data_IF_308032564799
#
_entry.id   IF_308032564799
#
_cell.length_a   1.000
_cell.length_b   1.000
_cell.length_c   1.000
_cell.angle_alpha   90.00
_cell.angle_beta   90.00
_cell.angle_gamma   90.00
#
_symmetry.space_group_name_H-M   'P 1'
#
loop_
_entity.id
_entity.type
_entity.pdbx_description
1 polymer ?
#
# COMPACT_ATOMS: atom_id res chain seq x y z
N UNK A 1 -18.44 5.77 6.19
CA UNK A 1 -18.84 6.06 4.86
C UNK A 1 -17.41 7.36 5.26
N UNK A 2 -16.19 7.00 4.69
CA UNK A 2 -15.15 8.21 3.97
C UNK A 2 -15.74 8.62 2.47
N UNK A 3 -16.02 10.17 2.95
CA UNK A 3 -16.19 10.09 1.55
C UNK A 3 -15.64 12.32 1.48
N UNK A 4 -15.21 12.50 0.56
CA UNK A 4 -14.68 13.90 0.33
C UNK A 4 -16.25 14.82 0.07
N UNK A 5 -15.93 15.69 0.81
CA UNK A 5 -17.41 16.40 1.16
C UNK A 5 -16.87 17.74 0.69
N UNK A 6 -17.40 17.98 -0.77
CA UNK A 6 -16.75 19.21 -1.90
C UNK A 6 -17.95 20.08 -1.50
N UNK A 7 -17.78 21.81 -0.91
CA UNK A 7 -18.15 22.51 -0.92
C UNK A 7 -17.56 24.30 -1.87
N UNK A 8 -18.43 24.88 -2.35
CA UNK A 8 -17.53 25.66 -3.27
C UNK A 8 -16.89 26.88 -3.01
N UNK A 9 -16.96 26.90 -1.83
CA UNK A 9 -16.09 27.89 -0.50
C UNK A 9 -14.65 27.61 -0.28
N UNK A 10 -14.65 26.29 -0.34
CA UNK A 10 -13.07 25.88 -0.01
C UNK A 10 -12.00 26.31 -0.92
N UNK A 11 -11.06 25.99 -0.85
CA UNK A 11 -9.56 26.95 -1.90
C UNK A 11 -9.76 25.42 -3.24
N UNK A 12 -9.00 25.68 -4.31
CA UNK A 12 -8.68 24.62 -4.69
C UNK A 12 -7.45 23.72 -3.93
N UNK A 13 -6.09 24.70 -3.45
CA UNK A 13 -5.44 23.17 -3.03
C UNK A 13 -6.03 22.71 -1.90
N UNK A 14 -7.04 23.22 -0.92
CA UNK A 14 -7.74 22.04 -0.02
C UNK A 14 -8.22 20.97 -0.66
N UNK A 15 -8.75 21.06 -2.06
CA UNK A 15 -9.43 20.21 -2.62
C UNK A 15 -8.60 19.49 -3.30
N UNK A 16 -7.39 19.66 -3.69
CA UNK A 16 -6.30 18.74 -3.77
C UNK A 16 -5.73 17.95 -2.84
N UNK A 17 -5.23 18.43 -2.06
CA UNK A 17 -4.86 18.16 -0.31
C UNK A 17 -6.02 16.76 -0.31
N UNK A 18 -7.14 17.14 -0.11
CA UNK A 18 -8.17 16.38 0.13
C UNK A 18 -8.10 15.03 -0.74
N UNK A 19 -7.97 15.11 -1.82
CA UNK A 19 -8.34 14.11 -2.91
C UNK A 19 -6.63 13.27 -3.12
N UNK A 20 -5.66 13.81 -2.93
CA UNK A 20 -4.33 13.01 -2.31
C UNK A 20 -4.47 12.42 -1.28
N UNK A 21 -4.74 12.62 -0.61
CA UNK A 21 -5.38 12.28 0.86
C UNK A 21 -5.97 10.85 0.79
N UNK A 22 -6.95 10.98 -0.08
CA UNK A 22 -8.24 10.04 0.29
C UNK A 22 -8.07 9.10 -0.96
N UNK A 23 -8.00 9.29 -1.89
CA UNK A 23 -7.48 8.64 -3.18
C UNK A 23 -5.72 8.46 -3.57
N UNK A 24 -4.92 8.81 -3.22
CA UNK A 24 -3.52 8.47 -3.21
C UNK A 24 -3.25 9.10 -5.10
N UNK A 25 -4.63 10.20 -5.04
CA UNK A 25 -4.35 10.62 -7.02
C UNK A 25 -3.90 11.95 -6.99
N UNK A 26 -4.23 12.91 -8.17
CA UNK A 26 -4.11 13.94 -8.23
C UNK A 26 -5.23 14.63 -9.15
N UNK A 27 -5.98 15.44 -8.40
CA UNK A 27 -6.87 16.21 -9.32
C UNK A 27 -6.10 17.30 -9.57
N UNK A 28 -6.32 17.46 -10.80
CA UNK A 28 -6.21 19.01 -11.59
C UNK A 28 -7.36 19.31 -11.73
N UNK A 29 -7.43 20.80 -11.30
CA UNK A 29 -8.24 21.93 -11.38
C UNK A 29 -7.77 22.66 -12.59
N UNK A 30 -9.09 23.28 -13.51
CA UNK A 30 -8.87 24.18 -14.12
C UNK A 30 -9.73 25.36 -14.48
N UNK A 31 -8.78 26.51 -14.69
CA UNK A 31 -9.15 27.86 -15.36
C UNK A 31 -9.19 28.47 -16.66
N UNK A 32 -10.24 28.18 -16.80
CA UNK A 32 -10.33 28.50 -18.74
C UNK A 32 -9.58 27.38 -19.79
N UNK A 33 -8.30 27.52 -19.53
CA UNK A 33 -7.13 26.71 -20.60
C UNK A 33 -6.00 26.47 -19.09
N UNK A 34 -6.09 26.87 -18.42
CA UNK A 34 -4.98 26.89 -17.20
C UNK A 34 -5.22 26.27 -16.28
N UNK A 35 -4.40 26.05 -15.44
CA UNK A 35 -4.66 25.02 -13.74
C UNK A 35 -5.08 26.37 -13.13
N UNK A 36 -6.31 26.29 -12.11
CA UNK A 36 -6.83 26.83 -11.18
C UNK A 36 -5.15 27.38 -10.26
N UNK A 37 -5.05 28.58 -9.90
CA UNK A 37 -4.28 29.01 -8.58
C UNK A 37 -5.10 28.32 -7.45
N UNK A 38 -3.83 27.32 -6.70
CA UNK A 38 -4.45 26.83 -5.78
C UNK A 38 -4.85 27.65 -4.74
N UNK A 39 -4.27 29.01 -4.77
CA UNK A 39 -4.74 29.79 -3.33
C UNK A 39 -6.01 30.56 -3.51
N UNK A 40 -6.51 30.17 -4.75
CA UNK A 40 -8.24 30.76 -5.14
C UNK A 40 -9.22 29.50 -4.88
N UNK A 41 -10.25 30.16 -4.18
CA UNK A 41 -11.53 29.74 -3.98
C UNK A 41 -11.82 28.91 -5.15
N UNK A 42 -12.97 27.97 -5.05
CA UNK A 42 -13.84 26.96 -6.00
C UNK A 42 -14.59 28.15 -6.75
N UNK A 43 -14.99 29.06 -5.84
CA UNK A 43 -16.14 29.79 -6.46
C UNK A 43 -15.62 30.81 -7.61
N UNK A 44 -14.65 30.81 -7.39
CA UNK A 44 -13.72 32.19 -8.58
C UNK A 44 -13.33 31.36 -9.66
N UNK A 45 -12.77 30.24 -9.52
CA UNK A 45 -12.64 29.14 -11.03
C UNK A 45 -13.86 29.06 -11.79
N UNK A 46 -14.57 28.37 -11.28
CA UNK A 46 -16.24 27.63 -11.74
C UNK A 46 -16.73 28.85 -12.80
N UNK A 47 -17.01 28.25 -14.10
CA UNK A 47 -17.58 29.02 -15.42
C UNK A 47 -19.17 29.39 -15.52
N UNK A 48 -19.89 28.39 -14.47
CA UNK A 48 -20.78 28.40 -14.16
C UNK A 48 -21.61 28.05 -12.99
N UNK A 49 -22.27 28.63 -12.55
CA UNK A 49 -22.75 28.25 -11.23
C UNK A 49 -23.54 27.09 -11.42
N UNK A 50 -22.82 25.50 -10.92
CA UNK A 50 -23.27 24.43 -10.46
C UNK A 50 -24.59 24.49 -9.29
N UNK A 51 -25.09 23.08 -9.06
CA UNK A 51 -26.39 22.89 -8.10
C UNK A 51 -25.90 23.13 -7.14
N UNK A 52 -24.59 23.56 -6.65
CA UNK A 52 -24.65 23.59 -5.08
C UNK A 52 -24.84 22.16 -4.26
N UNK A 53 -25.29 21.91 -4.42
CA UNK A 53 -25.71 20.27 -3.85
C UNK A 53 -23.99 19.83 -3.41
N UNK A 54 -23.64 19.58 -1.82
CA UNK A 54 -22.41 18.47 -1.75
C UNK A 54 -22.40 17.22 -2.55
N UNK A 55 -21.19 17.27 -3.38
CA UNK A 55 -20.62 16.09 -3.78
C UNK A 55 -20.00 14.88 -2.59
N UNK A 56 -20.82 13.54 -2.47
CA UNK A 56 -20.05 12.60 -2.26
C UNK A 56 -19.07 11.86 -3.15
N UNK A 57 -17.28 11.94 -3.36
CA UNK A 57 -17.27 10.40 -3.80
C UNK A 57 -16.33 9.40 -2.78
N UNK A 58 -16.70 8.19 -3.66
CA UNK A 58 -16.24 7.14 -3.16
C UNK A 58 -15.36 6.38 -4.20
N UNK A 59 -14.50 5.53 -3.35
CA UNK A 59 -13.34 4.95 -4.22
C UNK A 59 -13.49 4.20 -5.72
N UNK A 60 -14.90 3.09 -6.01
CA UNK A 60 -15.17 2.89 -6.89
C UNK A 60 -16.32 3.62 -7.60
N UNK A 61 -15.94 4.70 -7.67
CA UNK A 61 -16.45 5.92 -8.60
C UNK A 61 -15.50 5.85 -9.96
N UNK A 62 -15.91 5.93 -10.72
CA UNK A 62 -15.12 6.15 -12.16
C UNK A 62 -14.46 7.02 -12.51
N UNK A 63 -13.09 7.36 -12.68
CA UNK A 63 -12.64 8.78 -13.27
C UNK A 63 -13.50 9.77 -14.23
N UNK A 64 -14.13 8.93 -15.33
CA UNK A 64 -14.84 10.09 -16.18
C UNK A 64 -16.19 10.60 -15.57
N UNK A 65 -17.22 9.79 -14.48
CA UNK A 65 -18.01 9.97 -14.00
C UNK A 65 -17.74 11.05 -12.90
N UNK A 66 -16.50 11.23 -11.96
CA UNK A 66 -16.24 11.89 -11.26
C UNK A 66 -15.97 13.49 -11.85
N UNK A 67 -15.02 13.15 -12.89
CA UNK A 67 -15.05 14.76 -13.79
C UNK A 67 -16.35 15.33 -14.12
N UNK A 68 -17.40 14.18 -14.40
CA UNK A 68 -18.07 14.86 -14.86
C UNK A 68 -19.46 15.15 -13.66
N UNK A 69 -19.77 14.75 -12.63
CA UNK A 69 -20.00 15.84 -11.31
C UNK A 69 -18.99 16.76 -11.10
N UNK A 70 -17.89 17.21 -11.06
CA UNK A 70 -17.63 18.31 -10.66
C UNK A 70 -17.86 19.34 -11.57
N UNK A 71 -17.73 19.12 -13.04
CA UNK A 71 -18.46 20.02 -13.82
C UNK A 71 -20.09 20.19 -13.86
N UNK A 72 -21.10 19.22 -13.39
CA UNK A 72 -22.49 19.92 -13.42
C UNK A 72 -22.77 19.99 -11.69
N UNK A 73 -21.91 19.73 -10.89
CA UNK A 73 -22.46 19.99 -9.66
C UNK A 73 -21.65 21.34 -9.31
N UNK A 74 -20.67 21.79 -9.60
CA UNK A 74 -19.91 23.00 -9.13
C UNK A 74 -19.21 23.43 -10.61
N UNK A 75 -19.26 23.29 -11.88
CA UNK A 75 -19.34 23.95 -12.64
C UNK A 75 -17.46 23.91 -12.88
N UNK A 76 -16.96 22.95 -12.46
CA UNK A 76 -15.25 23.07 -12.22
C UNK A 76 -14.95 21.99 -13.67
N UNK A 77 -14.05 22.31 -14.17
CA UNK A 77 -13.37 21.22 -15.23
C UNK A 77 -12.17 20.56 -14.11
N UNK A 78 -12.31 19.75 -14.52
CA UNK A 78 -11.46 19.13 -13.39
C UNK A 78 -10.72 17.83 -14.18
N UNK A 79 -9.35 17.23 -13.83
CA UNK A 79 -8.88 15.94 -14.37
C UNK A 79 -8.24 15.10 -13.51
N UNK A 80 -8.76 13.71 -13.44
CA UNK A 80 -7.40 12.83 -12.42
C UNK A 80 -6.50 12.58 -12.95
N UNK A 81 -5.33 12.67 -12.35
CA UNK A 81 -3.60 12.06 -12.63
C UNK A 81 -3.19 11.22 -11.67
N UNK A 82 -2.20 10.41 -12.40
CA UNK A 82 -1.35 9.56 -11.13
C UNK A 82 -0.71 11.06 -10.20
N UNK A 83 -0.62 10.01 -8.88
CA UNK A 83 -0.48 10.49 -7.89
C UNK A 83 1.27 11.18 -8.26
N UNK A 84 2.35 10.95 -9.59
CA UNK A 84 3.03 12.01 -9.04
C UNK A 84 2.62 13.50 -10.62
N UNK A 85 1.72 13.19 -10.84
CA UNK A 85 1.03 14.53 -11.81
C UNK A 85 1.36 14.13 -13.24
N UNK A 86 2.27 13.05 -13.44
CA UNK A 86 2.76 12.76 -14.79
C UNK A 86 2.04 12.25 -15.89
N UNK A 87 0.70 11.92 -15.78
CA UNK A 87 -0.10 11.44 -16.91
C UNK A 87 -1.69 11.78 -16.46
N UNK A 88 -2.56 11.28 -17.18
CA UNK A 88 -4.39 11.56 -16.70
C UNK A 88 -4.31 10.02 -16.87
N UNK A 89 -5.07 10.07 -16.25
CA UNK A 89 -5.85 7.95 -15.55
C UNK A 89 -7.08 8.10 -16.55
N UNK A 90 -7.12 6.91 -16.64
CA UNK A 90 -8.04 6.18 -17.74
C UNK A 90 -9.46 6.28 -17.15
N UNK A 91 -10.53 7.58 -18.01
CA UNK A 91 -11.61 7.51 -17.52
C UNK A 91 -12.16 6.27 -17.18
N UNK A 92 -12.39 5.44 -17.59
CA UNK A 92 -13.19 3.81 -17.59
C UNK A 92 -12.99 3.57 -16.04
N UNK A 93 -11.59 3.50 -16.01
CA UNK A 93 -11.23 3.27 -14.29
C UNK A 93 -12.25 3.86 -13.00
N UNK A 94 -12.34 3.17 -12.62
CA UNK A 94 -12.61 3.70 -11.27
C UNK A 94 -11.46 4.42 -10.59
N UNK A 95 -11.67 5.10 -9.18
CA UNK A 95 -10.43 5.64 -8.42
C UNK A 95 -9.18 5.07 -7.83
N UNK A 96 -10.26 4.10 -7.30
CA UNK A 96 -8.99 2.59 -6.88
C UNK A 96 -8.58 2.15 -7.97
N UNK A 97 -8.72 1.69 -8.94
CA UNK A 97 -8.32 1.28 -10.09
C UNK A 97 -7.03 1.98 -10.65
N UNK A 98 -7.52 3.32 -10.62
CA UNK A 98 -6.70 4.28 -11.42
C UNK A 98 -5.58 4.51 -10.32
N UNK A 99 -5.33 4.59 -8.96
CA UNK A 99 -4.50 4.64 -7.83
C UNK A 99 -3.48 3.31 -7.97
N UNK A 100 -3.96 2.36 -7.79
CA UNK A 100 -3.43 0.71 -8.41
C UNK A 100 -2.72 1.07 -9.78
N UNK A 101 -3.07 1.57 -11.03
CA UNK A 101 -2.77 1.65 -12.53
C UNK A 101 -1.45 2.48 -12.11
N UNK A 102 -1.71 3.19 -11.17
CA UNK A 102 -0.84 4.82 -10.68
C UNK A 102 0.84 3.82 -10.68
N UNK A 103 0.65 3.16 -9.22
CA UNK A 103 1.93 2.35 -8.47
C UNK A 103 2.05 1.48 -9.27
N UNK A 104 1.54 0.71 -10.20
CA UNK A 104 1.98 0.52 -11.52
C UNK A 104 3.18 0.55 -12.46
N UNK A 105 2.52 2.09 -12.74
CA UNK A 105 3.44 2.86 -13.23
C UNK A 105 5.03 3.42 -12.97
N UNK A 106 4.92 3.74 -11.37
CA UNK A 106 6.05 4.40 -10.69
C UNK A 106 6.81 3.05 -10.37
N UNK A 107 6.58 2.08 -10.41
CA UNK A 107 7.50 0.70 -9.67
C UNK A 107 8.11 0.51 -11.46
N UNK A 108 7.65 0.93 -12.39
CA UNK A 108 8.27 0.45 -13.65
C UNK A 108 8.85 1.51 -13.80
N UNK A 109 8.74 3.00 -13.59
CA UNK A 109 9.58 3.90 -13.81
C UNK A 109 10.84 4.08 -12.81
N UNK A 110 10.75 3.25 -11.21
CA UNK A 110 11.86 3.29 -10.89
C UNK A 110 12.78 2.15 -11.13
N UNK A 111 12.15 0.66 -11.53
CA UNK A 111 12.66 -0.16 -11.61
C UNK A 111 14.24 0.11 -12.98
N UNK A 112 13.01 0.94 -13.98
CA UNK A 112 13.72 1.77 -15.19
C UNK A 112 15.17 2.42 -14.56
N UNK A 113 14.88 3.29 -13.90
CA UNK A 113 15.71 4.10 -13.60
C UNK A 113 16.73 3.90 -12.64
N UNK A 114 16.98 2.55 -11.87
CA UNK A 114 17.83 1.53 -11.67
C UNK A 114 18.62 1.09 -12.56
N UNK A 115 18.15 0.35 -13.25
CA UNK A 115 18.64 -0.31 -14.58
C UNK A 115 19.44 0.66 -15.37
N UNK A 116 18.90 2.43 -15.56
CA UNK A 116 20.09 3.01 -16.12
C UNK A 116 21.27 3.66 -15.21
N UNK A 117 21.30 3.55 -13.66
CA UNK A 117 22.31 3.97 -13.30
C UNK A 117 23.52 2.94 -13.16
N UNK A 118 23.14 1.76 -14.06
CA UNK A 118 24.38 0.35 -13.75
C UNK A 118 24.84 0.91 -15.39
N UNK A 119 24.42 1.27 -16.20
CA UNK A 119 25.03 1.83 -17.68
C UNK A 119 25.50 3.20 -17.92
N UNK A 120 25.89 3.66 -17.05
CA UNK A 120 26.30 4.96 -17.06
C UNK A 120 27.44 5.13 -16.16
N UNK A 121 27.84 4.08 -15.37
CA UNK A 121 29.26 3.80 -14.97
C UNK A 121 30.22 2.67 -15.58
N UNK A 122 30.29 2.53 -17.26
CA UNK A 122 31.36 2.21 -17.95
C UNK A 122 31.41 2.75 -18.88
N UNK A 123 31.94 4.50 -18.94
CA UNK A 123 32.60 5.06 -19.86
C UNK A 123 33.38 6.08 -19.51
N UNK A 124 34.90 5.75 -19.77
CA UNK A 124 35.63 6.28 -19.69
C UNK A 124 37.17 5.76 -18.81
N UNK A 125 38.37 4.75 -19.68
CA UNK A 125 39.08 5.62 -21.15
C UNK A 125 39.70 4.15 -21.00
N UNK A 126 39.36 3.80 -22.72
CA UNK A 126 40.55 3.04 -23.24
C UNK A 126 41.88 3.63 -23.49
N UNK A 127 42.55 2.71 -23.09
CA UNK A 127 44.02 3.06 -23.70
C UNK A 127 44.92 1.92 -23.95
N UNK A 128 45.26 0.60 -25.06
CA UNK A 128 46.39 -0.28 -25.12
C UNK A 128 47.63 -0.58 -23.98
N UNK A 129 47.56 -2.01 -23.91
CA UNK A 129 48.00 -2.76 -24.84
C UNK A 129 48.28 -4.47 -23.58
N UNK A 130 48.73 -5.25 -24.80
CA UNK A 130 49.37 -6.51 -25.01
C UNK A 130 49.29 -7.39 -23.84
N UNK A 131 48.48 -8.54 -24.05
CA UNK A 131 48.98 -10.38 -24.45
C UNK A 131 48.83 -11.52 -23.46
N UNK A 132 48.19 -12.55 -23.43
CA UNK A 132 48.69 -13.89 -23.33
C UNK A 132 48.49 -13.94 -21.82
N UNK A 133 47.17 -14.99 -21.56
CA UNK A 133 47.65 -16.43 -20.99
C UNK A 133 46.19 -17.44 -20.70
N UNK A 134 46.27 -18.68 -21.45
CA UNK A 134 44.82 -19.37 -20.53
C UNK A 134 45.02 -19.83 -19.22
N UNK A 135 43.95 -20.09 -18.51
CA UNK A 135 43.65 -21.09 -17.79
C UNK A 135 42.39 -20.78 -17.12
N UNK A 136 41.79 -22.26 -16.81
CA UNK A 136 40.67 -22.30 -16.32
C UNK A 136 39.37 -22.28 -15.99
N UNK A 137 38.04 -23.49 -16.32
CA UNK A 137 36.74 -22.71 -15.98
C UNK A 137 36.23 -22.67 -14.35
N UNK A 138 36.16 -21.07 -13.87
CA UNK A 138 35.03 -21.32 -13.17
C UNK A 138 33.52 -21.21 -13.63
N UNK A 139 33.57 -22.46 -12.92
CA UNK A 139 31.73 -22.62 -13.12
C UNK A 139 31.63 -21.58 -12.14
N UNK A 140 30.68 -20.17 -12.34
CA UNK A 140 29.92 -19.78 -11.19
C UNK A 140 29.09 -20.47 -10.39
N UNK A 141 28.61 -20.21 -9.32
CA UNK A 141 27.66 -20.69 -8.35
C UNK A 141 26.72 -20.21 -8.81
N UNK A 142 25.69 -21.60 -9.02
CA UNK A 142 24.28 -21.19 -9.78
C UNK A 142 23.47 -19.99 -8.59
N UNK A 143 23.21 -18.86 -9.61
CA UNK A 143 21.93 -17.42 -9.14
C UNK A 143 21.61 -18.60 -9.08
N UNK A 144 20.73 -18.75 -7.53
CA UNK A 144 19.41 -19.07 -7.35
C UNK A 144 18.40 -18.46 -7.98
N UNK A 145 17.66 -19.48 -9.04
CA UNK A 145 16.45 -18.72 -9.23
C UNK A 145 15.63 -18.33 -8.13
N UNK A 146 15.40 -17.13 -8.27
CA UNK A 146 14.12 -16.80 -7.83
C UNK A 146 13.52 -16.87 -8.84
N UNK A 147 12.76 -18.57 -7.62
CA UNK A 147 11.62 -18.91 -8.49
C UNK A 147 10.38 -17.53 -8.81
N UNK A 148 9.99 -17.05 -9.57
CA UNK A 148 8.68 -16.30 -9.64
C UNK A 148 7.75 -17.50 -9.16
N UNK A 149 7.15 -17.35 -8.20
CA UNK A 149 6.17 -18.73 -8.00
C UNK A 149 4.77 -18.45 -8.80
N UNK A 150 4.75 -18.68 -9.73
CA UNK A 150 3.93 -18.44 -10.82
C UNK A 150 2.11 -18.89 -10.38
N UNK A 151 2.04 -19.15 -9.54
CA UNK A 151 0.70 -19.31 -8.70
C UNK A 151 0.78 -17.98 -8.04
N UNK A 152 1.34 -17.31 -6.97
CA UNK A 152 1.14 -16.54 -5.75
C UNK A 152 0.31 -15.52 -6.31
N UNK A 153 -0.79 -14.66 -5.49
CA UNK A 153 -1.86 -13.83 -5.56
C UNK A 153 -1.60 -12.70 -4.82
N UNK A 154 -1.88 -11.72 -5.23
CA UNK A 154 -2.15 -10.59 -4.45
C UNK A 154 -3.51 -10.37 -3.63
N UNK A 155 -3.26 -10.02 -2.18
CA UNK A 155 -4.49 -10.42 -1.41
C UNK A 155 -4.22 -8.84 -0.96
N UNK A 156 -5.50 -7.64 -0.34
CA UNK A 156 -5.43 -6.82 0.41
C UNK A 156 -6.09 -6.94 1.84
N UNK A 157 -5.62 -6.46 2.24
CA UNK A 157 -5.57 -6.42 4.11
C UNK A 157 -6.06 -4.90 4.37
N UNK A 158 -7.55 -4.75 5.03
CA UNK A 158 -7.80 -3.14 5.03
C UNK A 158 -8.02 -3.56 6.74
N UNK A 159 -7.16 -2.79 7.64
CA UNK A 159 -7.24 -1.83 9.05
C UNK A 159 -7.51 -0.47 8.66
N UNK A 160 -7.85 -0.05 7.79
CA UNK A 160 -7.39 1.36 7.80
C UNK A 160 -9.08 2.26 9.20
N UNK A 161 -9.95 1.88 9.80
CA UNK A 161 -10.41 2.27 10.32
C UNK A 161 -10.11 1.45 12.10
N UNK A 162 -10.25 2.36 13.21
CA UNK A 162 -10.01 1.71 14.24
C UNK A 162 -11.03 0.48 14.79
N UNK A 163 -12.25 0.35 14.08
CA UNK A 163 -13.26 -0.67 14.64
C UNK A 163 -12.82 -1.81 13.91
N UNK A 164 -11.85 -1.82 12.86
CA UNK A 164 -11.22 -3.16 12.14
C UNK A 164 -10.00 -3.48 12.00
N UNK A 165 -9.57 -2.96 13.13
CA UNK A 165 -7.99 -2.73 13.68
C UNK A 165 -8.04 -3.97 14.61
N UNK A 166 -6.72 -4.35 15.40
CA UNK A 166 -6.71 -4.64 16.38
C UNK A 166 -5.70 -3.93 17.43
N UNK A 167 -5.97 -4.08 18.71
CA UNK A 167 -5.56 -2.76 19.79
C UNK A 167 -4.65 -3.93 20.54
N UNK A 168 -3.32 -3.13 21.11
CA UNK A 168 -2.13 -3.40 21.99
C UNK A 168 -2.25 -3.10 23.16
N UNK A 169 -1.68 -3.44 24.12
CA UNK A 169 -0.66 -2.47 25.00
C UNK A 169 0.80 -2.37 25.00
N UNK A 170 1.22 -1.18 24.73
CA UNK A 170 2.71 -1.46 24.54
C UNK A 170 3.71 -1.44 25.56
N UNK A 171 4.38 -2.15 25.96
CA UNK A 171 5.09 -2.87 27.43
C UNK A 171 6.16 -2.39 27.12
N UNK A 172 6.69 -1.79 26.08
CA UNK A 172 8.37 -1.34 25.60
C UNK A 172 8.45 -0.06 26.31
N UNK A 173 9.85 0.34 27.22
CA UNK A 173 9.82 1.06 28.28
C UNK A 173 11.45 1.84 26.47
N UNK A 174 12.12 0.92 25.74
CA UNK A 174 13.27 1.08 25.35
C UNK A 174 12.70 1.91 24.06
N UNK A 175 11.60 1.59 23.59
CA UNK A 175 11.26 1.72 21.98
C UNK A 175 9.98 2.74 21.93
N UNK A 176 9.39 3.71 21.44
CA UNK A 176 8.61 4.63 20.55
C UNK A 176 7.86 3.85 19.83
N UNK A 177 7.30 3.12 19.62
CA UNK A 177 6.44 2.47 18.82
C UNK A 177 6.06 3.62 17.17
N UNK A 178 5.74 4.96 17.69
CA UNK A 178 5.60 5.68 16.80
C UNK A 178 6.94 6.68 15.44
N UNK A 179 8.01 5.63 16.48
CA UNK A 179 9.45 5.53 15.48
C UNK A 179 9.93 4.80 14.85
N UNK A 180 8.82 3.47 15.05
CA UNK A 180 9.45 2.07 14.35
C UNK A 180 8.60 1.93 13.21
N UNK A 181 9.23 0.82 12.28
CA UNK A 181 8.86 0.37 10.92
C UNK A 181 8.14 -0.45 11.26
N UNK A 182 6.60 -0.42 11.16
CA UNK A 182 5.70 -2.26 11.08
C UNK A 182 6.07 -3.00 10.33
N UNK A 183 6.06 -4.19 10.37
CA UNK A 183 5.89 -5.38 9.02
C UNK A 183 4.59 -6.27 9.65
N UNK A 184 4.29 -7.09 8.79
CA UNK A 184 3.52 -8.37 9.15
C UNK A 184 4.62 -9.22 8.97
N UNK A 185 4.17 -10.04 10.45
CA UNK A 185 4.92 -10.82 10.75
C UNK A 185 4.03 -12.87 10.38
N UNK A 186 3.15 -12.58 10.32
CA UNK A 186 2.11 -13.29 10.32
C UNK A 186 0.91 -12.58 9.87
N UNK A 187 0.28 -13.56 9.03
CA UNK A 187 -1.35 -13.90 8.75
C UNK A 187 -2.15 -15.18 9.39
N UNK A 188 -2.53 -15.24 10.38
CA UNK A 188 -3.63 -16.16 11.13
C UNK A 188 -5.12 -16.18 10.63
N UNK A 189 -5.37 -17.34 9.68
CA UNK A 189 -6.78 -17.74 10.10
C UNK A 189 -7.51 -19.00 11.24
N UNK A 190 -8.30 -18.82 11.64
CA UNK A 190 -8.98 -19.35 12.73
C UNK A 190 -10.38 -19.95 12.17
N UNK A 191 -10.21 -21.15 12.02
CA UNK A 191 -11.15 -22.37 11.70
C UNK A 191 -12.42 -22.75 12.48
N UNK A 192 -12.39 -22.38 13.80
CA UNK A 192 -13.13 -22.64 14.94
C UNK A 192 -12.74 -23.77 15.69
N UNK A 193 -11.62 -24.67 14.94
CA UNK A 193 -11.13 -25.34 15.82
C UNK A 193 -9.55 -25.70 16.19
N UNK A 194 -8.71 -24.88 15.36
CA UNK A 194 -7.51 -24.34 15.41
C UNK A 194 -7.13 -23.53 14.30
N UNK A 195 -5.87 -22.23 14.74
CA UNK A 195 -5.35 -21.61 13.97
C UNK A 195 -4.19 -22.09 13.27
N UNK A 196 -4.67 -21.46 11.62
CA UNK A 196 -3.64 -21.71 10.74
C UNK A 196 -2.75 -20.92 10.41
N UNK A 197 -1.45 -20.70 10.04
CA UNK A 197 -0.63 -19.41 10.07
C UNK A 197 0.29 -19.58 8.79
N UNK A 198 0.21 -18.10 8.20
CA UNK A 198 1.79 -17.98 6.90
C UNK A 198 2.43 -17.08 7.84
N UNK A 199 3.76 -17.58 7.33
CA UNK A 199 4.92 -16.88 8.18
C UNK A 199 5.55 -15.76 7.19
N UNK A 200 5.98 -14.97 7.74
CA UNK A 200 7.04 -13.92 6.95
C UNK A 200 8.37 -14.05 7.37
N UNK A 201 9.07 -14.55 5.96
CA UNK A 201 10.70 -14.88 6.58
C UNK A 201 11.59 -13.68 7.58
N UNK A 202 11.28 -12.35 6.78
CA UNK A 202 11.54 -11.38 8.01
C UNK A 202 11.49 -11.37 9.77
N UNK A 203 10.83 -12.58 9.97
CA UNK A 203 10.50 -13.04 11.69
C UNK A 203 11.70 -13.69 11.90
N UNK A 204 12.28 -13.50 12.86
CA UNK A 204 13.55 -14.40 13.55
C UNK A 204 13.31 -15.48 13.94
N UNK A 205 12.08 -15.56 14.21
CA UNK A 205 11.25 -17.10 14.59
C UNK A 205 10.72 -17.82 13.08
N UNK A 206 11.17 -17.78 12.14
CA UNK A 206 10.24 -18.11 10.93
C UNK A 206 10.85 -19.72 10.78
N UNK A 207 12.33 -19.92 11.24
CA UNK A 207 12.78 -21.14 10.73
C UNK A 207 13.10 -21.57 9.28
N UNK A 208 13.12 -20.72 8.62
CA UNK A 208 13.28 -20.70 7.09
C UNK A 208 12.13 -20.62 6.43
N UNK A 209 10.67 -20.41 6.79
CA UNK A 209 9.31 -20.48 6.27
C UNK A 209 9.38 -18.79 5.77
N UNK A 210 8.53 -19.13 4.49
CA UNK A 210 8.26 -17.53 3.55
C UNK A 210 7.37 -17.44 3.37
N UNK A 211 6.19 -18.00 3.63
CA UNK A 211 4.62 -18.09 3.48
C UNK A 211 4.12 -17.27 2.76
N UNK A 212 4.32 -15.71 2.70
CA UNK A 212 3.90 -14.85 2.11
C UNK A 212 4.93 -13.44 2.28
N UNK A 213 4.70 -12.59 0.82
CA UNK A 213 5.55 -11.52 0.69
C UNK A 213 4.57 -10.42 0.88
N UNK A 214 5.26 -9.07 1.76
CA UNK A 214 3.94 -7.81 1.98
C UNK A 214 5.02 -7.55 1.15
N UNK A 215 4.05 -7.19 -0.18
CA UNK A 215 4.24 -6.12 -1.42
C UNK A 215 4.45 -5.04 -0.65
N UNK A 216 3.05 -4.09 0.13
CA UNK A 216 3.61 -3.27 0.80
C UNK A 216 2.38 -3.28 1.96
N UNK A 217 3.37 -2.00 3.02
CA UNK A 217 2.39 -1.62 4.03
C UNK A 217 2.63 -0.46 4.02
N UNK A 218 1.05 0.34 3.70
CA UNK A 218 1.06 1.80 3.74
C UNK A 218 0.28 2.18 5.30
N UNK A 219 0.27 3.50 5.01
CA UNK A 219 -0.68 4.45 6.21
C UNK A 219 -0.70 3.90 7.11
N UNK A 220 0.16 3.03 7.96
CA UNK A 220 0.37 2.68 9.29
C UNK A 220 0.29 4.00 10.51
N UNK A 221 -0.97 3.90 11.46
CA UNK A 221 -0.28 4.40 12.57
C UNK A 221 -1.04 3.94 13.93
N UNK A 222 -0.27 4.23 15.12
CA UNK A 222 -0.45 3.53 15.96
C UNK A 222 -1.28 4.92 17.02
N UNK A 223 -2.80 4.84 16.39
CA UNK A 223 -3.76 5.58 16.68
C UNK A 223 -3.47 5.11 18.74
N UNK A 224 -3.94 6.55 19.61
CA UNK A 224 -3.93 6.00 20.72
C UNK A 224 -5.45 5.45 21.02
N UNK A 225 -5.24 4.58 22.22
CA UNK A 225 -6.68 3.88 22.88
C UNK A 225 -7.47 4.74 23.73
N UNK A 226 -7.86 3.55 24.81
CA UNK A 226 -8.74 4.17 25.22
C UNK A 226 -8.29 4.36 26.89
N UNK A 227 -7.63 2.84 26.85
CA UNK A 227 -6.34 2.21 27.97
C UNK A 227 -5.09 3.17 28.07
N UNK A 228 -4.15 3.44 29.15
CA UNK A 228 -3.03 3.63 29.27
C UNK A 228 -2.12 2.67 28.56
N UNK A 229 -1.10 3.45 27.41
CA UNK A 229 -0.08 2.77 26.80
C UNK A 229 -0.94 1.81 25.62
N UNK A 230 -2.56 1.62 25.57
CA UNK A 230 -2.94 1.07 24.56
C UNK A 230 -3.28 1.68 23.04
N UNK A 231 -2.56 0.81 22.01
CA UNK A 231 -2.62 1.44 20.66
C UNK A 231 -3.39 0.74 19.89
N UNK A 232 -4.74 1.36 18.64
CA UNK A 232 -4.87 0.89 17.38
C UNK A 232 -4.19 0.57 16.13
N UNK A 233 -3.58 -0.29 15.69
CA UNK A 233 -2.92 -0.42 14.70
C UNK A 233 -3.48 -0.39 13.30
N UNK A 234 -3.47 1.04 12.78
CA UNK A 234 -4.52 1.11 11.94
C UNK A 234 -3.24 1.03 10.49
N UNK A 235 -3.64 0.01 9.62
CA UNK A 235 -2.59 0.09 8.41
C UNK A 235 -3.59 -0.51 6.97
N UNK A 236 -2.89 -0.51 5.94
CA UNK A 236 -3.28 -1.37 4.85
C UNK A 236 -2.11 -2.14 4.40
N UNK A 237 -2.50 -2.96 3.97
CA UNK A 237 -1.29 -3.83 2.90
C UNK A 237 -1.83 -4.70 1.87
N UNK A 238 -0.91 -4.69 1.14
CA UNK A 238 -0.66 -5.24 -0.07
C UNK A 238 0.05 -6.98 0.09
N UNK A 239 0.04 -7.85 0.04
CA UNK A 239 0.68 -9.40 0.50
C UNK A 239 0.66 -10.35 -0.84
N UNK A 240 1.57 -10.84 -0.90
CA UNK A 240 1.02 -12.23 -1.90
C UNK A 240 1.50 -13.01 -1.62
N UNK A 241 0.48 -14.49 -1.16
CA UNK A 241 0.64 -15.71 -1.12
C UNK A 241 0.02 -16.84 -2.14
N UNK A 242 0.97 -17.78 -2.32
CA UNK A 242 0.61 -18.88 -2.90
C UNK A 242 0.15 -19.93 -2.25
N UNK A 243 -1.69 -19.76 -2.32
CA UNK A 243 -2.50 -20.56 -1.30
C UNK A 243 -2.45 -21.95 -2.10
N UNK A 244 -1.92 -22.15 -3.28
CA UNK A 244 -2.28 -23.65 -3.43
C UNK A 244 -0.77 -24.50 -2.75
N UNK A 245 -0.19 -23.82 -2.32
CA UNK A 245 1.28 -24.32 -1.50
C UNK A 245 0.57 -24.08 0.42
N UNK A 246 -0.32 -23.79 0.74
CA UNK A 246 -0.71 -24.09 1.92
C UNK A 246 -2.58 -24.46 2.02
N UNK A 247 -2.91 -25.52 1.84
CA UNK A 247 -4.31 -26.08 1.74
C UNK A 247 -4.52 -26.07 3.12
N UNK A 248 -4.06 -26.76 3.95
CA UNK A 248 -4.90 -26.25 5.46
C UNK A 248 -5.44 -24.56 5.17
N UNK A 249 -4.59 -23.80 5.16
CA UNK A 249 -4.87 -22.57 5.80
C UNK A 249 -5.93 -22.15 4.49
N UNK A 250 -5.48 -22.59 3.26
CA UNK A 250 -7.08 -22.19 1.98
C UNK A 250 -8.02 -22.92 2.80
N UNK A 251 -8.08 -23.68 3.42
CA UNK A 251 -9.51 -25.23 3.34
C UNK A 251 -9.99 -24.08 4.98
N UNK A 252 -9.15 -23.62 6.19
CA UNK A 252 -9.62 -22.41 7.11
C UNK A 252 -9.92 -21.20 6.49
N UNK A 253 -9.44 -20.72 5.62
CA UNK A 253 -9.92 -19.31 4.91
C UNK A 253 -11.31 -19.34 4.84
N UNK A 254 -11.52 -20.44 3.63
CA UNK A 254 -13.14 -20.77 3.45
C UNK A 254 -14.02 -21.28 4.42
N UNK A 255 -13.61 -21.53 5.69
CA UNK A 255 -14.25 -21.92 6.97
C UNK A 255 -14.13 -20.46 7.58
N UNK A 256 -13.71 -20.00 7.70
CA UNK A 256 -13.87 -18.59 8.14
C UNK A 256 -14.60 -16.88 7.37
N UNK A 257 -14.86 -17.70 6.27
CA UNK A 257 -15.73 -16.48 5.36
C UNK A 257 -14.59 -15.28 4.36
N UNK A 258 -13.20 -15.61 4.50
CA UNK A 258 -12.02 -15.35 3.94
C UNK A 258 -11.56 -14.24 5.14
N UNK A 259 -11.38 -14.63 6.19
CA UNK A 259 -11.49 -13.74 7.53
C UNK A 259 -10.16 -14.32 8.14
N UNK A 260 -9.24 -12.83 8.45
CA UNK A 260 -7.65 -13.38 9.24
C UNK A 260 -6.91 -12.39 10.67
N UNK A 261 -6.42 -12.89 10.79
CA UNK A 261 -5.66 -12.06 11.81
C UNK A 261 -4.47 -11.04 11.63
N UNK A 262 -4.01 -10.15 10.87
CA UNK A 262 -2.92 -9.95 10.35
C UNK A 262 -1.98 -8.71 11.36
N UNK A 263 -1.11 -10.16 11.98
CA UNK A 263 0.11 -9.85 13.05
C UNK A 263 1.12 -8.60 12.87
N UNK A 264 1.43 -7.97 13.31
CA UNK A 264 2.57 -6.91 13.57
C UNK A 264 3.42 -6.66 14.36
N UNK A 265 4.77 -6.75 14.18
CA UNK A 265 5.69 -6.53 14.78
C UNK A 265 6.41 -5.32 13.87
N UNK A 266 7.41 -4.79 14.87
CA UNK A 266 8.20 -4.03 14.70
C UNK A 266 9.90 -4.00 14.19
N UNK A 267 10.12 -2.99 13.39
CA UNK A 267 11.70 -2.79 13.08
C UNK A 267 12.39 -1.85 13.82
N UNK A 268 13.45 -1.93 13.88
CA UNK A 268 14.20 -0.53 14.03
C UNK A 268 15.49 -0.55 12.70
N UNK A 269 15.93 0.46 12.14
CA UNK A 269 16.76 0.77 11.14
C UNK A 269 16.80 0.15 10.49
N UNK A 270 15.48 -0.79 9.77
CA UNK A 270 15.45 -1.74 8.74
C UNK A 270 15.56 -3.25 9.07
N UNK A 271 15.68 -3.79 10.63
CA UNK A 271 15.60 -4.98 11.11
C UNK A 271 14.75 -5.33 12.11
N UNK A 272 14.59 -6.01 12.41
CA UNK A 272 13.42 -6.84 13.11
C UNK A 272 14.17 -6.37 14.47
N UNK A 273 13.67 -6.18 15.96
CA UNK A 273 13.87 -5.95 17.00
C UNK A 273 13.84 -7.47 17.77
N UNK A 274 15.51 -8.08 18.45
CA UNK A 274 15.70 -9.16 18.57
C UNK A 274 15.93 -8.72 20.33
N UNK A 275 15.73 -9.99 21.21
CA UNK A 275 16.75 -9.85 22.34
C UNK A 275 17.79 -10.06 22.56
N UNK A 276 18.47 -10.78 23.65
CA UNK A 276 19.93 -10.79 23.80
C UNK A 276 20.48 -12.16 23.53
N UNK A 277 19.30 -13.14 22.99
CA UNK A 277 19.62 -14.75 23.05
C UNK A 277 19.13 -14.61 21.34
N UNK A 278 18.45 -13.44 20.47
CA UNK A 278 18.39 -13.73 19.15
C UNK A 278 16.50 -13.74 18.97
N UNK A 279 15.86 -13.86 20.17
CA UNK A 279 14.52 -14.43 19.62
C UNK A 279 13.97 -12.98 19.83
N UNK A 280 12.59 -13.20 18.97
CA UNK A 280 11.78 -11.28 19.04
C UNK A 280 11.42 -10.67 20.05
N UNK A 281 11.95 -9.66 20.11
CA UNK A 281 11.50 -8.59 21.29
C UNK A 281 10.36 -8.95 21.54
N UNK A 282 10.11 -8.51 23.09
CA UNK A 282 8.47 -8.68 23.53
C UNK A 282 7.94 -7.38 23.62
N UNK A 283 7.36 -6.57 23.16
CA UNK A 283 7.53 -4.96 23.04
C UNK A 283 6.07 -4.71 23.50
N UNK A 284 4.63 -5.41 22.99
CA UNK A 284 3.55 -5.48 23.78
C UNK A 284 2.77 -6.33 24.12
N UNK A 285 1.52 -6.48 24.21
CA UNK A 285 0.62 -7.35 24.56
C UNK A 285 -0.68 -7.06 23.73
N UNK A 286 -1.61 -8.25 22.90
CA UNK A 286 -2.27 -8.29 21.96
C UNK A 286 -3.67 -7.99 23.57
N UNK A 287 -4.76 -6.96 22.88
CA UNK A 287 -5.89 -6.66 23.69
C UNK A 287 -7.14 -7.13 23.36
N UNK A 288 -7.68 -6.46 22.32
CA UNK A 288 -8.91 -7.05 21.07
C UNK A 288 -8.33 -7.30 19.53
N UNK A 289 -8.51 -8.28 19.44
CA UNK A 289 -7.89 -9.34 18.19
C UNK A 289 -9.73 -8.67 17.14
N UNK A 290 -9.28 -8.02 15.85
CA UNK A 290 -10.40 -7.74 14.94
C UNK A 290 -10.08 -8.53 13.84
N UNK A 291 -10.92 -9.62 13.29
CA UNK A 291 -10.34 -10.11 12.34
C UNK A 291 -11.12 -9.23 11.00
N UNK A 292 -9.80 -9.26 9.96
CA UNK A 292 -10.37 -8.41 8.83
C UNK A 292 -10.53 -10.20 7.54
N UNK A 293 -10.93 -9.06 6.57
CA UNK A 293 -11.19 -9.66 5.64
C UNK A 293 -10.08 -9.71 4.23
N UNK A 294 -9.51 -11.04 3.81
CA UNK A 294 -8.28 -11.32 3.02
C UNK A 294 -9.09 -10.93 1.72
N UNK A 295 -9.30 -9.73 1.13
CA UNK A 295 -9.51 -9.56 -0.26
C UNK A 295 -8.50 -9.99 -1.99
N UNK A 296 -9.51 -10.81 -2.41
CA UNK A 296 -8.16 -10.72 -3.36
C UNK A 296 -8.75 -10.45 -4.52
N UNK A 297 -8.31 -10.03 -5.71
CA UNK A 297 -8.41 -9.46 -6.71
C UNK A 297 -9.28 -9.96 -8.10
N UNK A 298 -9.59 -11.40 -7.59
CA UNK A 298 -10.70 -11.69 -8.39
C UNK A 298 -11.86 -11.45 -8.00
N UNK A 299 -12.66 -11.08 -6.77
CA UNK A 299 -13.69 -10.57 -5.98
C UNK A 299 -14.18 -9.36 -6.96
N UNK A 300 -13.59 -8.47 -7.56
CA UNK A 300 -14.15 -7.18 -7.78
C UNK A 300 -14.43 -7.55 -9.74
N UNK A 301 -14.13 -8.93 -9.76
CA UNK A 301 -14.82 -8.82 -11.84
C UNK A 301 -16.39 -9.51 -11.81
N UNK A 302 -17.00 -9.49 -10.70
CA UNK A 302 -18.49 -10.11 -10.94
C UNK A 302 -19.59 -8.90 -10.74
N UNK A 303 -19.12 -7.70 -11.46
CA UNK A 303 -20.22 -6.34 -11.06
C UNK A 303 -20.20 -6.07 -12.88
#
# INVERSE_FOLDING_TARGET
MAGLSITGQMKVQTLQTGFIKEFGLTLRVYDGRAFADPNVSLSQVRKKKGSGKGLSVAKNMKVGTLEEKFEEEFGLKVQVAGSDDSYLCDNNLTLNAAQQADMKKLDRKTLKAATQNDRNQDSGEAQNDSDIDETGPNQDPPINDVQDDENAKEYFINCDKPRDACSIIWESDDYDIKALEPYIYAIQCDDGEDFHELINAEWPEADGQDDFKTIQLNDFEAVDGNDENEYILCFNALVSIDLDNHPTFQEALEKADNQIFARIQFKKDGKPIVDEDGYQEHLYEMTDDVPVELESDDDFEEW
#
